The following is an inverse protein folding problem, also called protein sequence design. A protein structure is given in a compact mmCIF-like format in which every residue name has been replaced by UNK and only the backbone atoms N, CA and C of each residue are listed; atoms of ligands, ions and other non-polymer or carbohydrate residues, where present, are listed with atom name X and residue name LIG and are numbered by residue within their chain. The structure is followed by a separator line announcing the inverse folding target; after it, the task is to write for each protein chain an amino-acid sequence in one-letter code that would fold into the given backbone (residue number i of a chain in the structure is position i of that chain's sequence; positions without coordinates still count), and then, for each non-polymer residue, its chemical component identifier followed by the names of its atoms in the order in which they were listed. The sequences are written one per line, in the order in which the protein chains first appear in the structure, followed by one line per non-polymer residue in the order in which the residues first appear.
data_IF_815794228084
#
_entry.id   IF_815794228084
#
_cell.length_a   1.000
_cell.length_b   1.000
_cell.length_c   1.000
_cell.angle_alpha   90.00
_cell.angle_beta   90.00
_cell.angle_gamma   90.00
#
_symmetry.space_group_name_H-M   'P 1'
#
loop_
_entity.id
_entity.type
_entity.pdbx_description
1 polymer ?
#
# COMPACT_ATOMS: atom_id res chain seq x y z
N UNK A 1 -59.32 16.69 2.79
CA UNK A 1 -58.29 15.94 2.68
C UNK A 1 -57.33 15.54 1.41
N UNK A 2 -56.90 16.11 0.57
CA UNK A 2 -56.36 16.05 -0.28
C UNK A 2 -54.95 16.96 -0.29
N UNK A 3 -53.62 17.13 0.63
CA UNK A 3 -53.04 18.29 0.22
C UNK A 3 -51.51 18.05 1.04
N UNK A 4 -50.86 16.50 1.18
CA UNK A 4 -49.72 15.84 2.09
C UNK A 4 -48.56 15.64 0.94
N UNK A 5 -48.73 15.40 -0.46
CA UNK A 5 -48.20 14.69 -1.17
C UNK A 5 -47.21 15.40 -2.17
N UNK A 6 -47.91 16.64 -2.52
CA UNK A 6 -46.81 17.53 -3.29
C UNK A 6 -45.70 18.24 -2.73
N UNK A 7 -45.95 18.36 -1.10
CA UNK A 7 -44.25 18.89 -0.90
C UNK A 7 -43.15 18.30 -0.46
N UNK A 8 -43.67 16.97 -0.33
CA UNK A 8 -42.28 15.87 -0.30
C UNK A 8 -41.44 15.83 -1.31
N UNK A 9 -42.11 15.86 -2.49
CA UNK A 9 -40.95 15.91 -3.77
C UNK A 9 -40.72 16.93 -4.52
N UNK A 10 -41.05 17.86 -3.81
CA UNK A 10 -40.41 18.78 -4.30
C UNK A 10 -38.94 19.19 -3.34
N UNK A 11 -39.07 19.42 -2.19
CA UNK A 11 -37.88 18.88 -1.53
C UNK A 11 -36.63 17.79 -1.67
N UNK A 12 -37.05 16.77 -2.02
CA UNK A 12 -35.97 16.03 -2.25
C UNK A 12 -35.22 15.89 -3.52
N UNK A 13 -36.40 16.66 -4.20
CA UNK A 13 -35.50 16.94 -6.33
C UNK A 13 -34.70 18.27 -5.88
N UNK A 14 -34.87 18.95 -4.78
CA UNK A 14 -34.30 20.41 -4.57
C UNK A 14 -32.95 19.85 -4.04
N UNK A 15 -33.14 18.91 -2.89
CA UNK A 15 -32.11 17.86 -2.02
C UNK A 15 -30.84 17.55 -3.38
N UNK A 16 -31.39 17.06 -4.31
CA UNK A 16 -30.41 16.28 -5.19
C UNK A 16 -29.72 16.71 -6.09
N UNK A 17 -30.88 18.06 -6.74
CA UNK A 17 -29.93 19.05 -7.35
C UNK A 17 -28.83 19.53 -7.06
N UNK A 18 -28.98 20.43 -5.67
CA UNK A 18 -27.65 20.43 -4.77
C UNK A 18 -26.81 19.60 -4.78
N UNK A 19 -26.73 18.42 -4.08
CA UNK A 19 -26.23 17.30 -3.82
C UNK A 19 -24.92 17.32 -5.34
N UNK A 20 -25.60 17.46 -6.68
CA UNK A 20 -25.44 17.21 -8.22
C UNK A 20 -24.48 18.07 -8.52
N UNK A 21 -25.08 19.55 -8.18
CA UNK A 21 -24.18 20.57 -8.21
C UNK A 21 -22.98 20.83 -7.80
N UNK A 22 -22.98 20.03 -6.02
CA UNK A 22 -22.04 19.70 -5.34
C UNK A 22 -20.83 19.40 -5.52
N UNK A 23 -21.12 17.74 -5.95
CA UNK A 23 -20.67 16.82 -6.80
C UNK A 23 -19.69 17.48 -7.84
N UNK A 24 -20.99 18.14 -9.36
CA UNK A 24 -20.00 18.54 -10.41
C UNK A 24 -19.03 19.77 -9.56
N UNK A 25 -18.89 20.82 -8.80
CA UNK A 25 -18.33 21.27 -8.71
C UNK A 25 -17.07 20.61 -7.94
N UNK A 26 -17.13 19.67 -7.10
CA UNK A 26 -15.85 18.78 -6.39
C UNK A 26 -15.26 18.18 -7.74
N UNK A 27 -15.87 17.45 -8.38
CA UNK A 27 -15.21 16.96 -9.11
C UNK A 27 -14.30 17.87 -10.42
N UNK A 28 -14.61 18.97 -10.63
CA UNK A 28 -14.00 20.36 -11.40
C UNK A 28 -13.26 20.66 -10.56
N UNK A 29 -13.14 20.59 -9.67
CA UNK A 29 -11.62 21.33 -8.45
C UNK A 29 -10.74 19.69 -8.45
N UNK A 30 -11.70 18.89 -8.15
CA UNK A 30 -10.33 17.91 -8.41
C UNK A 30 -9.93 17.08 -9.61
N UNK A 31 -10.32 17.42 -10.98
CA UNK A 31 -9.47 17.93 -11.91
C UNK A 31 -8.59 18.58 -12.44
N UNK A 32 -8.52 19.63 -11.65
CA UNK A 32 -8.17 20.58 -11.83
C UNK A 32 -6.41 20.75 -10.78
N UNK A 33 -7.02 20.30 -9.61
CA UNK A 33 -5.88 20.00 -8.63
C UNK A 33 -5.11 18.59 -8.99
N UNK A 34 -5.52 17.64 -9.53
CA UNK A 34 -5.13 15.86 -9.65
C UNK A 34 -4.21 16.70 -10.88
N UNK A 35 -3.13 15.78 -10.65
CA UNK A 35 -1.65 16.17 -11.37
C UNK A 35 -1.86 15.43 -12.60
N UNK A 36 -1.76 15.76 -13.92
CA UNK A 36 -2.09 14.74 -15.17
C UNK A 36 -0.69 14.43 -15.51
N UNK A 37 -0.51 13.41 -14.86
CA UNK A 37 1.41 12.71 -14.93
C UNK A 37 0.47 11.42 -16.46
N UNK A 38 1.20 11.61 -17.42
CA UNK A 38 1.89 10.67 -18.71
C UNK A 38 1.83 9.04 -17.50
N UNK A 39 0.92 8.22 -17.71
CA UNK A 39 1.07 7.03 -17.24
C UNK A 39 2.03 6.29 -17.88
N UNK A 40 2.59 6.05 -18.50
CA UNK A 40 3.54 5.57 -18.85
C UNK A 40 5.59 6.29 -18.26
N UNK A 41 5.61 7.25 -18.16
CA UNK A 41 6.25 8.34 -17.68
C UNK A 41 6.47 7.53 -15.93
N UNK A 42 5.24 7.59 -15.19
CA UNK A 42 5.46 7.19 -13.99
C UNK A 42 5.56 5.94 -13.65
N UNK A 43 5.21 5.03 -15.18
CA UNK A 43 5.45 2.95 -14.80
C UNK A 43 6.77 3.06 -14.44
N UNK A 44 7.55 3.76 -15.64
CA UNK A 44 8.68 3.91 -16.03
C UNK A 44 9.94 4.81 -14.63
N UNK A 45 9.39 5.74 -14.44
CA UNK A 45 10.07 5.70 -13.04
C UNK A 45 9.91 4.53 -11.59
N UNK A 46 8.46 4.10 -11.83
CA UNK A 46 8.38 2.83 -10.71
C UNK A 46 9.43 1.84 -11.23
N UNK A 47 9.32 1.54 -11.92
CA UNK A 47 10.53 0.26 -13.22
C UNK A 47 11.78 0.53 -12.74
N UNK A 48 11.89 2.15 -12.61
CA UNK A 48 13.69 2.26 -12.16
C UNK A 48 13.28 2.10 -10.32
N UNK A 49 12.96 2.75 -9.65
CA UNK A 49 13.13 2.42 -8.24
C UNK A 49 13.38 1.15 -7.60
N UNK A 50 12.02 0.38 -8.12
CA UNK A 50 11.64 -0.76 -8.10
C UNK A 50 13.09 -1.66 -8.43
N UNK A 51 13.64 -1.30 -9.54
CA UNK A 51 14.93 -2.12 -9.87
C UNK A 51 15.98 -2.14 -8.77
N UNK A 52 16.12 -1.08 -8.95
CA UNK A 52 17.03 -0.39 -7.96
C UNK A 52 17.35 -1.15 -6.62
N UNK A 53 15.90 -1.48 -5.68
CA UNK A 53 15.96 -2.00 -4.90
C UNK A 53 15.70 -3.44 -4.91
N UNK A 54 15.07 -3.89 -5.50
CA UNK A 54 16.09 -5.39 -6.49
C UNK A 54 17.65 -5.95 -6.33
N UNK A 55 17.80 -4.68 -7.04
CA UNK A 55 19.53 -4.55 -7.05
C UNK A 55 20.47 -4.91 -6.20
N UNK A 56 19.70 -3.41 -4.86
CA UNK A 56 20.41 -3.58 -3.25
C UNK A 56 20.01 -4.99 -2.90
N UNK A 57 18.95 -5.85 -3.12
CA UNK A 57 18.54 -7.11 -2.28
C UNK A 57 19.05 -8.09 -3.00
N UNK A 58 19.53 -8.51 -4.33
CA UNK A 58 21.10 -9.22 -4.82
C UNK A 58 22.33 -9.12 -4.11
N UNK A 59 22.24 -7.74 -4.04
CA UNK A 59 23.78 -7.54 -3.54
C UNK A 59 23.85 -7.96 -2.55
N UNK A 60 22.75 -8.00 -1.48
CA UNK A 60 23.16 -8.44 0.05
C UNK A 60 22.90 -9.86 0.10
N UNK A 61 21.83 -10.41 -1.16
CA UNK A 61 21.78 -11.63 -1.13
C UNK A 61 23.43 -12.28 -1.32
N UNK A 62 24.18 -12.12 -2.38
CA UNK A 62 25.30 -12.19 -3.00
C UNK A 62 26.63 -12.38 -2.08
N UNK A 63 26.63 -11.57 -0.93
CA UNK A 63 27.31 -10.99 -0.02
C UNK A 63 27.02 -12.05 1.01
N UNK A 64 25.60 -12.56 1.34
CA UNK A 64 25.44 -13.35 2.19
C UNK A 64 26.19 -14.83 2.47
N UNK A 65 25.38 -15.05 0.67
CA UNK A 65 26.38 -15.99 0.12
C UNK A 65 27.69 -16.54 0.06
N UNK A 66 28.49 -15.35 -0.02
CA UNK A 66 29.87 -15.24 0.10
C UNK A 66 30.68 -15.48 1.09
N UNK A 67 29.50 -15.23 2.87
CA UNK A 67 29.90 -15.74 3.61
C UNK A 67 29.49 -16.96 4.18
N UNK A 68 28.62 -17.86 3.25
CA UNK A 68 28.59 -19.42 3.25
C UNK A 68 27.55 -19.50 4.23
N UNK A 69 26.46 -18.49 4.30
CA UNK A 69 25.13 -18.64 4.53
C UNK A 69 24.21 -19.59 4.15
N UNK A 70 23.57 -20.60 4.36
CA UNK A 70 22.61 -21.39 3.92
C UNK A 70 21.67 -20.56 2.89
N UNK A 71 21.55 -21.19 1.54
CA UNK A 71 20.31 -20.34 0.61
C UNK A 71 19.13 -19.91 1.52
N UNK A 72 18.47 -20.70 2.80
CA UNK A 72 17.24 -20.44 3.13
C UNK A 72 17.64 -19.56 4.07
N UNK A 73 18.32 -19.08 5.01
CA UNK A 73 18.77 -18.39 6.18
C UNK A 73 19.52 -16.64 5.13
N UNK A 74 19.91 -16.79 3.89
CA UNK A 74 20.51 -15.75 3.09
C UNK A 74 19.39 -15.24 3.10
N UNK A 75 18.33 -15.73 2.68
CA UNK A 75 16.89 -14.96 1.73
C UNK A 75 16.37 -14.22 3.28
N UNK A 76 16.05 -14.89 4.21
CA UNK A 76 15.42 -14.58 5.60
C UNK A 76 16.35 -12.97 5.98
N UNK A 77 17.78 -13.22 5.93
CA UNK A 77 18.66 -11.74 6.85
C UNK A 77 18.43 -10.66 5.10
N UNK A 78 18.79 -11.55 4.41
CA UNK A 78 18.31 -10.01 3.27
C UNK A 78 17.01 -9.25 3.07
N UNK A 79 16.31 -10.18 3.63
CA UNK A 79 14.92 -9.36 3.89
C UNK A 79 14.85 -8.72 5.04
N UNK A 80 15.37 -8.96 6.18
CA UNK A 80 15.51 -8.47 7.72
C UNK A 80 16.54 -7.21 7.43
N UNK A 81 17.53 -7.03 6.58
CA UNK A 81 18.54 -6.22 6.44
C UNK A 81 17.77 -5.25 5.68
N UNK A 82 16.94 -5.26 4.05
CA UNK A 82 16.01 -4.38 3.51
C UNK A 82 14.99 -3.66 4.69
N UNK A 83 14.28 -4.35 5.06
CA UNK A 83 13.70 -4.22 6.20
C UNK A 83 13.87 -2.80 7.33
N UNK A 84 14.82 -2.93 7.92
CA UNK A 84 15.84 -2.55 8.69
C UNK A 84 16.26 -1.02 7.61
N UNK A 85 17.19 -1.52 6.92
CA UNK A 85 17.03 -0.14 5.97
C UNK A 85 16.05 0.31 5.74
N UNK A 86 14.76 0.24 5.15
CA UNK A 86 13.57 0.93 4.69
C UNK A 86 13.06 2.09 6.33
N UNK A 87 12.87 1.07 7.51
CA UNK A 87 12.63 2.03 9.11
C UNK A 87 14.00 3.01 8.96
N UNK A 88 14.97 2.67 8.48
CA UNK A 88 16.38 3.99 9.20
C UNK A 88 15.80 5.15 7.98
N UNK A 89 15.35 4.96 6.85
CA UNK A 89 15.37 5.48 6.04
C UNK A 89 13.78 6.72 6.05
N UNK A 90 13.21 5.71 6.82
CA UNK A 90 11.82 6.38 6.83
C UNK A 90 11.59 7.29 8.01
N UNK A 91 12.36 6.82 9.34
CA UNK A 91 13.07 7.59 10.00
C UNK A 91 13.76 8.88 10.07
N UNK A 92 14.39 9.09 8.85
CA UNK A 92 15.44 10.09 8.36
C UNK A 92 14.83 10.75 7.55
N UNK A 93 13.36 10.97 7.62
CA UNK A 93 12.32 11.31 6.32
C UNK A 93 12.78 11.33 5.02
N UNK A 94 14.12 10.78 4.57
CA UNK A 94 14.29 10.44 2.84
C UNK A 94 13.15 9.36 1.94
N UNK A 95 12.75 8.26 2.77
CA UNK A 95 11.87 7.46 2.10
C UNK A 95 10.50 8.14 1.41
N UNK A 96 10.00 9.25 2.01
CA UNK A 96 8.59 9.38 1.90
C UNK A 96 9.22 10.46 0.36
N UNK A 97 9.93 10.73 -0.08
CA UNK A 97 11.09 11.68 -1.26
C UNK A 97 10.97 10.13 -2.31
N UNK A 98 11.34 8.71 -1.99
CA UNK A 98 11.56 8.43 -2.94
C UNK A 98 10.47 8.12 -3.27
N UNK A 99 9.12 7.56 -2.26
CA UNK A 99 7.74 7.21 -2.79
C UNK A 99 6.94 8.03 -3.45
N UNK A 100 7.34 9.32 -3.77
CA UNK A 100 6.86 10.72 -4.19
C UNK A 100 7.28 10.62 -5.56
N UNK A 101 8.80 9.89 -5.63
CA UNK A 101 9.04 10.12 -7.29
C UNK A 101 8.84 8.53 -7.86
N UNK A 102 9.06 7.22 -7.40
CA UNK A 102 8.89 6.45 -7.53
C UNK A 102 7.36 5.49 -7.61
N UNK A 103 7.02 5.92 -6.91
CA UNK A 103 5.48 5.71 -6.96
C UNK A 103 5.31 4.12 -6.77
N UNK A 104 4.68 3.38 -7.62
CA UNK A 104 4.31 2.23 -6.99
C UNK A 104 5.24 1.02 -6.74
N UNK A 105 6.83 1.68 -7.59
CA UNK A 105 8.04 0.86 -7.59
C UNK A 105 8.39 0.82 -6.11
N UNK A 106 8.47 2.09 -5.27
CA UNK A 106 8.63 2.01 -4.03
C UNK A 106 7.81 1.24 -2.70
N UNK A 107 6.66 1.37 -3.19
CA UNK A 107 5.64 1.19 -2.43
C UNK A 107 5.30 -0.79 -2.25
N UNK A 108 5.36 -1.01 -3.26
CA UNK A 108 5.27 -2.67 -3.71
C UNK A 108 5.94 -3.19 -2.81
N UNK A 109 7.04 -2.96 -3.03
CA UNK A 109 8.61 -3.93 -1.94
C UNK A 109 8.15 -4.14 -0.40
N UNK A 110 9.17 -5.29 -0.43
CA UNK A 110 8.96 -5.11 1.42
C UNK A 110 9.44 -3.78 1.94
N UNK A 111 10.21 -3.39 1.31
CA UNK A 111 10.98 -1.71 1.93
C UNK A 111 9.72 -0.92 2.06
N UNK A 112 8.57 -0.85 1.10
CA UNK A 112 7.33 -0.35 1.05
C UNK A 112 6.45 -0.45 2.16
N UNK A 113 6.16 -1.41 2.25
CA UNK A 113 5.23 -2.23 3.86
C UNK A 113 6.07 -1.61 4.86
N UNK A 114 7.23 -1.70 5.30
CA UNK A 114 8.70 -1.79 6.23
C UNK A 114 8.23 -0.11 6.81
N UNK A 115 8.13 0.47 5.53
CA UNK A 115 8.05 2.32 5.49
C UNK A 115 6.75 2.40 6.19
N UNK A 116 5.45 1.80 5.10
CA UNK A 116 4.16 1.93 5.89
C UNK A 116 3.54 1.63 7.31
N UNK A 117 4.39 0.87 7.70
CA UNK A 117 3.93 0.39 9.35
C UNK A 117 5.19 1.43 10.47
N UNK A 118 6.22 1.95 9.78
CA UNK A 118 7.13 2.75 10.49
C UNK A 118 6.97 4.24 10.76
N UNK A 119 6.50 4.57 9.29
CA UNK A 119 6.06 5.99 9.46
C UNK A 119 4.87 6.93 10.43
N UNK A 120 3.38 5.85 10.30
CA UNK A 120 2.77 6.16 11.40
C UNK A 120 3.12 5.56 13.03
N UNK A 121 4.25 5.08 13.50
CA UNK A 121 4.69 5.00 14.26
C UNK A 121 5.20 5.90 14.81
N UNK A 122 6.10 6.46 14.12
CA UNK A 122 6.74 7.87 14.16
C UNK A 122 5.70 9.38 14.13
N UNK A 123 4.76 9.51 13.38
CA UNK A 123 3.90 10.10 13.09
C UNK A 123 3.06 10.29 14.35
N UNK A 124 2.56 9.26 14.54
CA UNK A 124 1.21 8.85 15.87
C UNK A 124 2.29 9.13 16.93
N UNK A 125 3.37 9.00 17.51
CA UNK A 125 3.71 9.23 18.29
C UNK A 125 3.04 9.83 19.77
N UNK A 126 2.42 11.40 19.39
CA UNK A 126 1.98 12.32 20.70
C UNK A 126 0.71 11.32 20.94
N UNK A 127 -0.23 11.01 20.09
CA UNK A 127 -1.45 10.45 20.34
C UNK A 127 -1.71 8.79 21.30
N UNK A 128 -0.12 8.44 21.63
CA UNK A 128 -0.30 7.58 22.59
C UNK A 128 0.59 5.81 21.88
N UNK A 129 0.44 5.04 22.73
CA UNK A 129 0.98 3.70 22.10
C UNK A 129 0.50 2.71 21.46
N UNK A 130 -1.02 2.59 22.60
CA UNK A 130 -2.22 2.13 22.31
C UNK A 130 -3.18 2.33 20.64
N UNK A 131 -3.45 3.68 21.37
CA UNK A 131 -4.55 4.27 20.27
C UNK A 131 -3.90 5.14 19.26
N UNK A 132 -2.76 5.50 19.50
CA UNK A 132 -2.00 6.18 18.11
C UNK A 132 -1.33 4.85 17.70
N UNK A 133 -0.50 4.83 18.31
CA UNK A 133 0.52 4.10 17.21
C UNK A 133 0.37 2.53 16.74
N UNK A 134 -0.05 1.93 17.76
CA UNK A 134 -0.95 0.70 17.54
C UNK A 134 -2.24 0.65 16.63
N UNK A 135 -2.96 1.66 16.98
CA UNK A 135 -4.17 1.46 15.83
C UNK A 135 -3.80 1.95 14.68
N UNK A 136 -2.75 2.60 14.62
CA UNK A 136 -2.26 2.89 13.18
C UNK A 136 -1.55 2.22 12.33
N UNK A 137 -0.91 1.60 12.71
CA UNK A 137 0.16 0.17 12.53
C UNK A 137 -0.95 -0.56 11.84
N UNK A 138 -1.57 -0.91 12.54
CA UNK A 138 -3.32 -1.87 12.02
C UNK A 138 -3.86 -1.87 11.43
N UNK A 139 -4.32 -0.31 11.19
CA UNK A 139 -4.64 -0.02 9.89
C UNK A 139 -4.50 -0.29 8.56
N UNK A 140 -3.02 -0.05 8.31
CA UNK A 140 -2.33 -0.47 7.50
C UNK A 140 -2.16 -1.91 7.52
N UNK A 141 -1.69 -2.91 8.10
CA UNK A 141 -0.63 -3.82 8.73
C UNK A 141 -1.74 -4.89 8.50
N UNK A 142 -2.92 -4.80 9.06
CA UNK A 142 -3.95 -5.49 9.40
C UNK A 142 -4.93 -6.18 7.91
N UNK A 143 -5.19 -5.14 7.15
CA UNK A 143 -5.76 -5.62 5.57
C UNK A 143 -4.61 -6.65 4.59
N UNK A 144 -3.15 -6.12 4.44
CA UNK A 144 -2.44 -6.63 3.96
C UNK A 144 -1.75 -8.19 4.89
N UNK A 145 -1.92 -8.66 5.79
CA UNK A 145 -1.63 -9.59 6.64
C UNK A 145 -3.30 -10.77 6.64
N UNK A 146 -4.15 -10.01 6.46
CA UNK A 146 -5.50 -10.62 6.44
C UNK A 146 -6.00 -11.16 5.33
N UNK A 147 -5.74 -10.37 3.82
CA UNK A 147 -5.62 -10.67 2.56
C UNK A 147 -4.75 -11.70 2.32
N UNK A 148 -3.21 -11.63 2.57
CA UNK A 148 -2.69 -12.60 2.65
C UNK A 148 -2.53 -13.76 3.12
N UNK A 149 -3.06 -13.89 4.44
CA UNK A 149 -3.75 -15.59 4.63
C UNK A 149 -4.65 -15.77 4.06
N UNK A 150 -6.22 -14.85 3.52
CA UNK A 150 -7.08 -15.46 3.04
C UNK A 150 -6.39 -16.02 1.50
N UNK A 151 -5.65 -15.02 0.76
CA UNK A 151 -5.24 -16.06 -0.34
C UNK A 151 -4.07 -16.96 -0.57
N UNK A 152 -3.51 -17.18 0.33
CA UNK A 152 -2.64 -18.24 0.88
C UNK A 152 -3.78 -19.43 0.98
N UNK A 153 -3.94 -19.49 2.17
CA UNK A 153 -5.13 -20.55 2.15
C UNK A 153 -6.17 -21.25 0.66
N UNK A 154 -6.89 -20.36 0.20
CA UNK A 154 -7.69 -20.26 -1.08
C UNK A 154 -6.47 -20.95 -2.45
N UNK A 155 -5.32 -20.27 -1.99
CA UNK A 155 -4.45 -21.41 -3.52
C UNK A 155 -3.92 -22.16 -2.77
N UNK A 156 -3.87 -22.94 -1.56
CA UNK A 156 -3.52 -24.43 -0.87
C UNK A 156 -4.55 -25.48 -1.43
N UNK A 157 -5.77 -24.88 -1.02
CA UNK A 157 -7.01 -25.58 -1.79
C UNK A 157 -6.88 -25.32 -2.87
N UNK A 158 -6.58 -24.90 -3.84
CA UNK A 158 -7.04 -25.49 -5.41
C UNK A 158 -5.70 -26.05 -5.39
N UNK A 159 -4.17 -25.74 -5.58
CA UNK A 159 -3.69 -26.52 -5.18
C UNK A 159 -3.07 -28.08 -4.78
N UNK A 160 -4.54 -28.38 -3.52
CA UNK A 160 -4.89 -29.71 -3.04
C UNK A 160 -5.96 -30.31 -4.24
N UNK A 161 -6.88 -29.32 -4.58
CA UNK A 161 -7.86 -30.43 -5.50
C UNK A 161 -6.83 -30.58 -6.70
N UNK A 162 -6.20 -29.75 -7.42
CA UNK A 162 -5.39 -30.06 -9.01
C UNK A 162 -4.56 -31.58 -8.00
N UNK A 163 -4.33 -31.42 -7.21
CA UNK A 163 -3.23 -32.82 -7.07
C UNK A 163 -3.65 -34.04 -6.63
N UNK A 164 -5.41 -33.93 -5.80
CA UNK A 164 -6.45 -35.01 -6.10
C UNK A 164 -6.84 -35.45 -7.27
N UNK A 165 -7.18 -34.69 -8.19
CA UNK A 165 -7.62 -34.81 -9.22
C UNK A 165 -6.25 -35.71 -10.28
N UNK A 166 -5.07 -35.49 -9.97
CA UNK A 166 -3.56 -36.07 -10.53
C UNK A 166 -3.34 -35.38 -12.00
N UNK A 167 -3.47 -33.76 -11.93
CA UNK A 167 -3.44 -32.52 -13.12
C UNK A 167 -1.82 -32.16 -12.74
N UNK A 168 -1.02 -32.46 -11.38
CA UNK A 168 0.25 -32.19 -10.90
C UNK A 168 0.76 -33.30 -10.54
#
# INVERSE_FOLDING_TARGET
KKGGCMHDINSESGTKADIEKRNESYNAYVKNVTPKGSCVAKCFKAFIVGGCICVAGQIILNVCKWMKVPDTDAASYTTLILVFLSVILTGLNIYPSITTFGGAGSLVPITGFANSVAAPAIEYKKEGRVFGIGCKIFTIAGPVILYGIFFSWCAGLIYLALKLIHVL
#
